data_IF_815617539573
#
_entry.id   IF_815617539573
#
_cell.length_a   1.000
_cell.length_b   1.000
_cell.length_c   1.000
_cell.angle_alpha   90.00
_cell.angle_beta   90.00
_cell.angle_gamma   90.00
#
_symmetry.space_group_name_H-M   'P 1'
#
loop_
_entity.id
_entity.type
_entity.pdbx_description
1 polymer ?
#
# COMPACT_ATOMS: atom_id res chain seq x y z
N UNK A 1 -14.53 6.98 12.26
CA UNK A 1 -14.85 5.89 13.38
C UNK A 1 -16.15 6.02 14.17
N UNK A 2 -17.09 6.73 14.22
CA UNK A 2 -18.45 6.25 15.43
C UNK A 2 -19.41 6.49 13.84
N UNK A 3 -19.02 6.99 12.58
CA UNK A 3 -19.79 7.09 11.68
C UNK A 3 -20.42 6.04 11.26
N UNK A 4 -19.72 4.49 11.94
CA UNK A 4 -19.80 3.38 10.35
C UNK A 4 -19.54 2.76 9.66
N UNK A 5 -18.40 3.48 8.93
CA UNK A 5 -17.35 2.96 7.69
C UNK A 5 -16.80 1.89 8.77
N UNK A 6 -16.77 0.67 7.41
CA UNK A 6 -15.59 -0.24 7.51
C UNK A 6 -14.66 0.11 7.26
N UNK A 7 -14.02 0.88 6.74
CA UNK A 7 -12.52 1.27 6.48
C UNK A 7 -12.26 2.46 6.48
N UNK A 8 -10.67 2.76 6.85
CA UNK A 8 -10.41 4.45 6.90
C UNK A 8 -9.31 4.63 5.67
N UNK A 9 -9.51 5.53 5.01
CA UNK A 9 -7.92 5.50 3.82
C UNK A 9 -7.43 6.42 4.27
N UNK A 10 -5.82 6.64 4.11
CA UNK A 10 -4.73 7.21 4.52
C UNK A 10 -4.82 7.11 6.11
N UNK A 11 -5.68 8.41 7.10
CA UNK A 11 -5.33 8.04 8.38
C UNK A 11 -4.50 8.55 8.78
N UNK A 12 -3.57 9.46 8.07
CA UNK A 12 -2.19 10.32 7.74
C UNK A 12 -1.55 10.63 9.49
N UNK A 13 -2.17 11.51 9.76
CA UNK A 13 -2.48 11.92 11.53
C UNK A 13 -3.09 11.27 12.76
N UNK A 14 -3.60 10.28 12.15
CA UNK A 14 -4.18 9.61 13.37
C UNK A 14 -3.49 8.74 14.42
N UNK A 15 -3.93 9.10 15.38
CA UNK A 15 -3.02 8.76 17.14
C UNK A 15 -3.51 7.86 17.25
N UNK A 16 -2.30 6.92 18.27
CA UNK A 16 -2.54 5.80 18.83
C UNK A 16 -3.86 5.44 19.12
N UNK A 17 -4.39 5.95 20.50
CA UNK A 17 -6.30 5.93 21.09
C UNK A 17 -7.15 5.58 19.50
N UNK A 18 -7.09 6.61 18.62
CA UNK A 18 -8.05 6.04 17.16
C UNK A 18 -7.41 4.88 16.70
N UNK A 19 -6.44 4.26 16.39
CA UNK A 19 -5.76 3.39 16.05
C UNK A 19 -6.37 1.96 16.48
N UNK A 20 -6.64 1.95 18.05
CA UNK A 20 -6.87 1.01 19.28
C UNK A 20 -8.52 1.47 18.91
N UNK A 21 -9.10 2.23 19.19
CA UNK A 21 -10.76 2.58 19.04
C UNK A 21 -11.04 1.40 17.44
N UNK A 22 -10.06 2.26 16.45
CA UNK A 22 -10.80 0.93 14.68
C UNK A 22 -10.40 -0.49 15.39
N UNK A 23 -9.42 -1.01 16.27
CA UNK A 23 -9.13 -2.25 15.81
C UNK A 23 -10.36 -2.80 17.26
N UNK A 24 -10.60 -2.28 17.75
CA UNK A 24 -12.08 -2.70 19.00
C UNK A 24 -13.30 -2.47 18.27
N UNK A 25 -13.24 -2.22 17.24
CA UNK A 25 -14.39 -1.71 16.37
C UNK A 25 -14.82 -2.79 15.14
N UNK A 26 -13.33 -3.36 15.05
CA UNK A 26 -13.02 -4.07 13.74
C UNK A 26 -13.04 -3.39 12.56
N UNK A 27 -12.79 -1.95 12.41
CA UNK A 27 -12.17 -1.08 11.35
C UNK A 27 -10.95 -1.91 10.85
N UNK A 28 -11.39 -1.91 9.38
CA UNK A 28 -9.44 -1.71 8.81
C UNK A 28 -9.05 -0.02 8.17
N UNK A 29 -8.05 -0.03 8.32
CA UNK A 29 -6.66 1.22 7.84
C UNK A 29 -5.96 0.72 6.63
N UNK A 30 -6.53 1.14 5.71
CA UNK A 30 -5.39 1.30 4.39
C UNK A 30 -4.35 2.56 4.38
N UNK A 31 -3.77 2.88 4.69
CA UNK A 31 -2.38 3.81 5.10
C UNK A 31 -1.70 4.60 4.07
N UNK A 32 -1.71 3.81 2.78
CA UNK A 32 -1.55 4.33 1.69
C UNK A 32 -0.09 5.10 1.68
N UNK A 33 1.33 4.06 2.46
CA UNK A 33 2.36 4.62 2.57
C UNK A 33 3.26 5.47 1.72
N UNK A 34 2.66 4.34 0.27
CA UNK A 34 3.67 5.27 -0.91
C UNK A 34 3.35 6.18 -1.57
N UNK A 35 2.35 6.72 -1.43
CA UNK A 35 1.77 8.10 -1.76
C UNK A 35 2.49 8.83 -1.01
N UNK A 36 2.23 8.66 0.25
CA UNK A 36 3.16 9.70 0.95
C UNK A 36 4.58 10.02 0.74
N UNK A 37 5.05 8.99 1.05
CA UNK A 37 6.66 8.94 0.83
C UNK A 37 7.12 9.53 -0.27
N UNK A 38 5.82 9.21 -1.64
CA UNK A 38 6.49 9.37 -3.19
C UNK A 38 6.31 11.44 -3.38
N UNK A 39 5.27 11.62 -2.61
CA UNK A 39 5.26 13.05 -2.48
C UNK A 39 5.90 13.97 -1.64
N UNK A 40 6.25 13.31 -0.22
CA UNK A 40 7.29 13.90 -0.04
C UNK A 40 8.89 13.91 -0.81
N UNK A 41 9.40 12.67 -1.17
CA UNK A 41 10.70 12.44 -2.18
C UNK A 41 10.54 13.70 -3.11
N UNK A 42 9.84 13.63 -4.32
CA UNK A 42 9.31 14.00 -5.26
C UNK A 42 9.61 16.19 -4.60
N UNK A 43 8.51 16.44 -3.59
CA UNK A 43 8.97 17.50 -3.02
C UNK A 43 9.80 18.12 -2.72
N UNK A 44 10.43 17.00 -2.04
CA UNK A 44 12.04 17.74 -1.42
C UNK A 44 13.09 17.71 -2.58
N UNK A 45 13.26 17.08 -3.52
CA UNK A 45 13.94 17.47 -4.95
C UNK A 45 13.25 18.81 -5.66
N UNK A 46 12.47 18.73 -5.77
CA UNK A 46 11.63 19.73 -6.42
C UNK A 46 12.26 21.40 -5.23
N UNK A 47 12.20 21.36 -4.17
CA UNK A 47 12.71 23.01 -3.30
C UNK A 47 14.33 22.56 -3.13
N UNK A 48 15.17 21.58 -3.58
CA UNK A 48 16.40 20.95 -4.17
C UNK A 48 17.04 21.84 -5.55
N UNK A 49 16.05 21.86 -6.12
CA UNK A 49 15.93 22.78 -7.72
C UNK A 49 15.42 23.69 -7.78
N UNK A 50 14.58 24.22 -6.15
CA UNK A 50 14.15 25.95 -6.44
C UNK A 50 15.53 26.55 -5.70
N UNK A 51 16.58 25.64 -5.36
CA UNK A 51 17.46 26.38 -4.50
C UNK A 51 18.63 27.90 -5.18
N UNK A 52 18.51 29.15 -4.87
CA UNK A 52 18.39 30.38 -5.04
C UNK A 52 17.61 31.08 -5.91
N UNK A 53 16.14 30.99 -5.94
CA UNK A 53 14.73 31.03 -6.26
C UNK A 53 14.88 32.12 -5.14
N UNK A 54 14.24 33.55 -5.48
CA UNK A 54 13.76 34.50 -4.63
C UNK A 54 12.15 33.58 -3.46
N UNK A 55 12.51 34.15 -2.14
CA UNK A 55 10.89 33.00 -1.40
C UNK A 55 9.62 33.50 -2.19
N UNK A 56 9.45 34.43 -2.96
CA UNK A 56 8.47 35.06 -3.35
C UNK A 56 7.94 34.41 -4.73
N UNK A 57 8.78 33.33 -5.37
CA UNK A 57 8.99 32.98 -6.40
C UNK A 57 7.62 32.14 -6.32
N UNK A 58 6.94 31.77 -7.12
CA UNK A 58 5.16 31.01 -7.10
C UNK A 58 5.53 29.62 -7.18
N UNK A 59 6.35 28.90 -7.96
CA UNK A 59 6.96 27.68 -7.78
C UNK A 59 7.67 27.39 -5.97
N UNK A 60 8.74 27.90 -5.93
CA UNK A 60 9.21 27.84 -4.40
C UNK A 60 7.91 27.96 -3.52
N UNK A 61 7.02 29.18 -3.38
CA UNK A 61 6.20 29.15 -2.28
C UNK A 61 5.02 27.58 -2.18
N UNK A 62 4.62 27.20 -3.63
CA UNK A 62 4.36 25.92 -3.70
C UNK A 62 5.12 24.47 -3.46
N UNK A 63 6.11 24.35 -3.68
CA UNK A 63 7.03 23.24 -3.21
C UNK A 63 7.00 23.70 -1.78
N UNK A 64 7.11 24.99 -0.64
CA UNK A 64 7.29 25.40 0.45
C UNK A 64 6.05 24.80 0.94
N UNK A 65 5.01 25.13 0.48
CA UNK A 65 3.35 24.78 1.24
C UNK A 65 3.25 22.95 1.10
N UNK A 66 3.39 22.28 0.27
CA UNK A 66 3.69 20.61 0.01
C UNK A 66 4.32 20.26 0.97
N UNK A 67 5.82 20.92 1.44
CA UNK A 67 6.95 20.31 2.47
C UNK A 67 5.93 20.68 3.81
N UNK A 68 5.57 21.56 3.78
CA UNK A 68 4.75 22.00 5.27
C UNK A 68 3.85 20.72 5.71
N UNK A 69 3.24 19.95 4.86
CA UNK A 69 2.33 18.94 4.82
C UNK A 69 3.02 17.53 4.64
N UNK A 70 3.27 17.22 3.37
CA UNK A 70 4.49 16.14 2.97
C UNK A 70 5.75 15.24 4.43
N UNK A 71 6.52 16.46 4.63
CA UNK A 71 7.10 15.92 5.68
C UNK A 71 6.72 15.41 6.80
N UNK A 72 5.78 16.11 7.66
CA UNK A 72 5.18 15.78 9.08
C UNK A 72 4.44 14.24 8.49
N UNK A 73 3.92 14.47 7.32
CA UNK A 73 2.94 13.26 6.74
C UNK A 73 3.61 11.96 7.06
N UNK A 74 4.94 11.94 5.78
CA UNK A 74 6.00 10.77 5.56
C UNK A 74 6.62 10.42 7.13
N UNK A 75 7.00 11.37 7.97
CA UNK A 75 7.83 11.01 9.56
C UNK A 75 6.28 10.37 10.68
N UNK A 76 5.16 11.13 9.98
CA UNK A 76 3.99 10.44 10.84
C UNK A 76 3.78 9.08 10.63
N UNK A 77 3.98 8.54 8.92
CA UNK A 77 3.93 7.24 8.86
C UNK A 77 5.17 6.38 9.23
N UNK A 78 6.29 6.68 8.89
CA UNK A 78 7.76 6.10 9.65
C UNK A 78 7.65 5.76 11.20
N UNK A 79 7.29 6.58 11.89
CA UNK A 79 7.51 6.51 13.32
C UNK A 79 6.39 5.59 13.95
N UNK A 80 4.79 5.63 13.29
CA UNK A 80 3.67 5.30 14.04
C UNK A 80 3.38 4.09 13.16
N UNK A 81 3.75 3.80 12.02
CA UNK A 81 2.92 2.55 11.39
C UNK A 81 2.82 1.13 12.59
N UNK A 82 3.98 0.91 12.96
CA UNK A 82 4.16 -0.47 13.61
C UNK A 82 3.51 -0.37 14.79
N UNK A 83 3.66 0.96 15.21
CA UNK A 83 2.61 0.99 16.77
C UNK A 83 1.47 1.03 16.46
N UNK A 84 0.72 1.47 15.75
CA UNK A 84 -0.33 1.28 15.22
C UNK A 84 -0.95 -0.10 14.49
N UNK A 85 -0.09 -0.64 13.57
CA UNK A 85 -0.50 -2.23 13.47
C UNK A 85 0.11 -3.12 14.81
N UNK A 86 0.32 -2.49 15.78
CA UNK A 86 0.51 -3.65 16.65
C UNK A 86 -0.97 -3.65 18.05
N UNK A 87 -1.80 -2.59 17.42
CA UNK A 87 -3.08 -2.18 18.37
C UNK A 87 -3.91 -2.84 17.89
N UNK A 88 -3.50 -4.24 16.87
CA UNK A 88 -4.48 -5.31 16.28
C UNK A 88 -5.32 -4.92 15.24
N UNK A 89 -5.38 -3.24 14.74
CA UNK A 89 -6.24 -2.55 13.47
C UNK A 89 -5.84 -3.54 12.31
N UNK A 90 -7.08 -3.78 11.43
CA UNK A 90 -6.68 -4.82 9.79
C UNK A 90 -6.15 -3.77 9.32
N UNK A 91 -4.97 -3.63 8.80
CA UNK A 91 -4.02 -3.14 7.37
C UNK A 91 -4.67 -3.59 6.42
N UNK A 92 -5.18 -3.27 5.31
CA UNK A 92 -4.85 -3.19 4.34
C UNK A 92 -4.43 -2.56 3.29
N UNK A 93 -3.82 -3.07 1.89
CA UNK A 93 -2.26 -2.59 1.44
C UNK A 93 -3.12 -1.93 0.15
N UNK A 94 -2.52 -0.55 -0.05
CA UNK A 94 -3.30 0.23 -1.03
C UNK A 94 -2.14 1.42 -1.43
N UNK A 95 -2.03 1.69 -2.72
CA UNK A 95 -1.06 3.05 -3.09
C UNK A 95 -1.72 4.38 -3.21
N UNK A 96 -3.23 4.68 -3.61
CA UNK A 96 -3.46 5.42 -4.08
C UNK A 96 -2.94 6.12 -5.26
N UNK A 97 -3.13 4.94 -6.53
CA UNK A 97 -2.41 5.08 -7.85
C UNK A 97 -2.21 6.11 -8.74
N UNK A 98 -3.26 7.05 -8.48
CA UNK A 98 -3.36 8.23 -9.18
C UNK A 98 -2.90 10.07 -8.28
N UNK A 99 -1.77 9.78 -7.94
CA UNK A 99 -1.19 11.00 -7.49
C UNK A 99 -0.44 11.28 -9.06
N UNK A 100 -1.14 12.87 -8.78
CA UNK A 100 -0.58 13.85 -9.62
C UNK A 100 0.53 13.94 -10.02
N UNK A 101 0.69 13.74 -11.41
CA UNK A 101 2.03 13.56 -12.33
C UNK A 101 3.05 12.28 -11.44
N UNK A 102 2.46 11.10 -10.88
CA UNK A 102 3.40 10.33 -10.86
C UNK A 102 3.44 8.81 -11.72
N UNK A 103 4.44 8.42 -11.69
CA UNK A 103 4.28 7.05 -12.31
C UNK A 103 3.32 6.01 -11.33
N UNK A 104 2.77 5.14 -12.45
CA UNK A 104 1.95 3.99 -11.33
C UNK A 104 2.94 3.77 -10.21
N UNK A 105 1.96 3.76 -9.34
CA UNK A 105 2.43 3.73 -7.69
C UNK A 105 2.52 2.09 -7.53
N UNK A 106 3.59 1.37 -7.93
CA UNK A 106 3.23 -0.34 -7.68
C UNK A 106 3.24 -0.79 -6.28
N UNK A 107 2.41 -1.42 -6.38
CA UNK A 107 1.59 -2.09 -4.31
C UNK A 107 3.28 -2.99 -3.68
N UNK A 108 3.83 -3.63 -4.55
CA UNK A 108 4.70 -3.90 -3.94
C UNK A 108 5.67 -3.10 -3.62
N UNK A 109 5.85 -2.13 -3.76
CA UNK A 109 6.74 -0.85 -2.97
C UNK A 109 6.03 -0.44 -1.91
N UNK A 110 4.88 -0.44 -1.93
CA UNK A 110 3.70 -0.23 -0.75
C UNK A 110 4.11 -1.44 0.33
N UNK A 111 3.95 -2.38 -0.11
CA UNK A 111 4.61 -3.99 1.06
C UNK A 111 5.81 -3.82 1.43
N UNK A 112 7.22 -3.13 0.60
CA UNK A 112 8.34 -2.96 1.17
C UNK A 112 8.23 -2.14 2.32
N UNK A 113 7.59 -0.88 2.14
CA UNK A 113 7.44 0.30 3.01
C UNK A 113 7.25 0.00 4.30
N UNK A 114 5.83 -1.45 4.21
CA UNK A 114 5.33 -1.47 5.54
C UNK A 114 6.18 -2.23 6.43
N UNK A 115 7.60 -3.24 5.61
CA UNK A 115 8.38 -3.89 5.83
C UNK A 115 9.59 -3.14 6.42
N UNK A 116 10.03 -2.18 6.28
CA UNK A 116 10.99 -1.81 6.54
C UNK A 116 10.25 -0.72 7.95
N UNK A 117 8.38 0.07 7.70
CA UNK A 117 8.58 0.13 8.85
C UNK A 117 7.99 -0.76 9.90
N UNK A 118 8.58 -2.03 9.58
CA UNK A 118 8.58 -3.20 11.30
C UNK A 118 7.89 -3.86 11.26
N UNK A 119 6.86 -4.33 10.12
CA UNK A 119 5.88 -5.83 10.14
C UNK A 119 7.00 -6.51 9.00
N UNK A 120 6.57 -8.02 9.55
CA UNK A 120 7.25 -8.94 8.63
C UNK A 120 6.90 -9.45 7.24
N UNK A 121 7.60 -9.83 6.29
CA UNK A 121 7.18 -9.55 4.93
C UNK A 121 5.84 -10.79 4.75
N UNK A 122 5.37 -11.39 5.92
CA UNK A 122 4.54 -12.55 5.82
C UNK A 122 3.47 -11.48 6.14
N UNK A 123 3.28 -10.67 7.31
CA UNK A 123 2.35 -9.89 7.99
C UNK A 123 1.89 -8.72 6.37
N UNK A 124 3.10 -7.80 5.78
CA UNK A 124 2.76 -7.50 4.84
C UNK A 124 2.29 -7.73 3.70
N UNK A 125 2.20 -9.36 2.93
CA UNK A 125 1.73 -10.10 2.24
C UNK A 125 0.27 -10.29 2.24
N UNK A 126 -0.08 -9.96 3.94
CA UNK A 126 -1.54 -10.40 4.76
C UNK A 126 -2.17 -9.33 4.29
N UNK A 127 -1.64 -8.06 4.65
CA UNK A 127 -2.52 -7.18 3.98
C UNK A 127 -2.96 -6.92 2.76
N UNK A 128 -2.06 -7.30 1.88
CA UNK A 128 -2.68 -7.44 0.37
C UNK A 128 -3.53 -8.63 0.10
N UNK A 129 -3.96 -9.74 0.86
CA UNK A 129 -4.08 -10.78 0.50
C UNK A 129 -5.36 -11.74 0.92
N UNK A 130 -4.90 -11.82 2.85
CA UNK A 130 -6.30 -12.77 3.05
C UNK A 130 -6.88 -11.33 4.35
N UNK A 131 -6.28 -10.43 4.71
CA UNK A 131 -7.23 -9.57 5.09
C UNK A 131 -8.21 -8.26 4.27
N UNK A 132 -7.69 -7.96 3.24
CA UNK A 132 -8.67 -7.46 2.10
C UNK A 132 -9.93 -8.52 1.84
N UNK A 133 -9.38 -9.92 1.20
CA UNK A 133 -10.61 -10.64 1.41
C UNK A 133 -11.23 -11.37 2.28
N UNK A 134 -11.13 -10.88 3.76
CA UNK A 134 -11.85 -10.84 5.19
C UNK A 134 -12.55 -9.72 5.15
N UNK A 135 -12.17 -8.21 4.91
CA UNK A 135 -13.10 -7.13 4.67
C UNK A 135 -13.71 -7.07 4.62
N UNK A 136 -13.41 -7.53 2.99
CA UNK A 136 -14.61 -7.24 1.70
C UNK A 136 -15.61 -8.66 1.23
N UNK A 137 -15.56 -9.81 2.56
CA UNK A 137 -16.32 -10.93 3.15
C UNK A 137 -15.94 -12.17 1.40
N UNK A 138 -15.00 -11.65 1.01
CA UNK A 138 -14.29 -12.96 -0.16
C UNK A 138 -13.36 -14.15 0.78
N UNK A 139 -13.46 -14.14 1.72
CA UNK A 139 -12.55 -15.06 2.84
C UNK A 139 -12.77 -16.34 2.15
N UNK A 140 -14.00 -16.87 1.32
CA UNK A 140 -14.44 -18.05 1.24
C UNK A 140 -14.13 -18.66 0.01
N UNK A 141 -13.49 -17.29 -0.92
CA UNK A 141 -13.26 -17.52 -2.00
C UNK A 141 -11.74 -17.39 -2.47
N UNK A 142 -11.48 -16.74 -1.79
CA UNK A 142 -9.81 -15.92 -2.21
C UNK A 142 -9.00 -15.26 -0.91
N UNK A 143 -8.03 -15.03 -0.67
CA UNK A 143 -7.18 -14.68 -0.60
C UNK A 143 -5.96 -15.49 0.71
N UNK A 144 -6.28 -16.29 0.08
CA UNK A 144 -5.16 -17.88 1.12
C UNK A 144 -4.98 -18.61 -0.28
N UNK A 145 -3.81 -19.58 -0.26
CA UNK A 145 -3.44 -20.76 -0.80
C UNK A 145 -3.89 -22.22 -0.12
N UNK A 146 -5.27 -22.97 -0.09
CA UNK A 146 -5.86 -23.37 -0.19
C UNK A 146 -6.90 -23.84 -0.50
N UNK A 147 -7.17 -25.28 -0.26
CA UNK A 147 -7.83 -26.15 -1.07
C UNK A 147 -9.49 -25.59 -1.16
N UNK A 148 -10.03 -25.77 -2.43
CA UNK A 148 -11.58 -25.08 -2.74
C UNK A 148 -11.70 -23.66 -2.82
N UNK A 149 -10.45 -22.75 -2.54
CA UNK A 149 -10.34 -21.64 -2.87
C UNK A 149 -9.72 -21.46 -4.30
N UNK A 150 -10.31 -19.94 -5.17
CA UNK A 150 -10.19 -19.90 -6.50
C UNK A 150 -8.68 -19.84 -6.84
N UNK A 151 -8.23 -20.21 -7.61
CA UNK A 151 -6.72 -20.51 -8.17
C UNK A 151 -5.99 -19.35 -8.46
N UNK A 152 -6.46 -17.97 -7.23
CA UNK A 152 -5.94 -16.42 -7.40
C UNK A 152 -4.44 -17.15 -7.43
N UNK A 153 -3.41 -16.88 -8.09
CA UNK A 153 -1.98 -17.92 -7.82
C UNK A 153 -0.93 -16.34 -8.06
N UNK A 154 0.06 -15.74 -7.53
CA UNK A 154 1.48 -15.25 -7.51
C UNK A 154 2.44 -16.20 -7.50
N UNK A 155 2.77 -16.27 -8.69
CA UNK A 155 4.92 -16.89 -7.97
C UNK A 155 5.90 -16.13 -8.24
N UNK A 156 6.52 -16.34 -7.17
CA UNK A 156 7.75 -15.03 -7.53
C UNK A 156 9.21 -16.00 -6.99
N UNK A 157 10.18 -15.33 -7.62
CA UNK A 157 11.45 -15.96 -7.99
C UNK A 157 12.34 -16.38 -6.56
N UNK A 158 11.04 -16.97 -5.46
CA UNK A 158 12.42 -17.23 -4.04
C UNK A 158 10.98 -17.22 -2.95
N UNK A 159 11.70 -17.20 -1.80
CA UNK A 159 11.09 -17.20 -0.45
C UNK A 159 10.68 -15.67 0.09
N UNK A 160 9.07 -15.53 -0.22
CA UNK A 160 8.80 -13.80 0.02
C UNK A 160 8.85 -13.90 1.78
N UNK A 161 8.81 -14.94 2.58
CA UNK A 161 8.76 -14.28 3.72
C UNK A 161 10.44 -13.74 4.67
N UNK A 162 11.11 -14.25 3.82
CA UNK A 162 12.54 -13.96 4.16
C UNK A 162 12.95 -12.69 3.35
N UNK A 163 12.60 -11.95 1.83
CA UNK A 163 12.36 -11.13 1.11
C UNK A 163 11.33 -10.78 0.22
N UNK A 164 10.71 -9.63 0.83
CA UNK A 164 9.59 -8.90 -0.12
C UNK A 164 9.78 -8.15 -0.94
N UNK A 165 10.61 -7.95 -1.54
CA UNK A 165 11.82 -7.22 -2.82
C UNK A 165 11.49 -8.27 -3.91
N UNK A 166 11.17 -9.78 -3.35
CA UNK A 166 11.37 -10.75 -4.63
C UNK A 166 9.31 -10.21 -5.78
N UNK A 167 8.77 -9.98 -4.74
CA UNK A 167 7.87 -9.18 -5.64
C UNK A 167 8.02 -8.79 -6.72
N UNK A 168 8.90 -8.32 -6.63
CA UNK A 168 9.29 -7.47 -8.42
C UNK A 168 9.75 -8.70 -9.25
N UNK A 169 10.32 -9.79 -8.69
CA UNK A 169 10.77 -11.11 -10.02
C UNK A 169 9.51 -12.12 -10.03
N UNK A 170 8.45 -11.54 -10.79
CA UNK A 170 6.96 -12.50 -10.55
C UNK A 170 7.26 -13.41 -11.98
N UNK A 171 6.99 -14.25 -11.43
CA UNK A 171 7.13 -16.04 -12.62
C UNK A 171 5.98 -16.18 -13.25
N UNK A 172 4.79 -16.30 -12.56
CA UNK A 172 3.81 -16.54 -12.74
C UNK A 172 2.68 -15.96 -12.12
N UNK A 173 1.48 -15.27 -12.45
CA UNK A 173 0.37 -15.01 -12.48
C UNK A 173 -1.25 -15.69 -12.78
N UNK A 174 -1.56 -16.03 -12.18
CA UNK A 174 -3.22 -17.26 -12.37
C UNK A 174 -4.07 -16.14 -11.79
N UNK A 175 -5.48 -16.51 -12.61
CA UNK A 175 -6.65 -15.80 -12.26
C UNK A 175 -7.64 -17.07 -12.47
N UNK A 176 -8.70 -17.44 -11.13
CA UNK A 176 -9.54 -18.58 -11.50
C UNK A 176 -8.15 -19.96 -12.01
N UNK A 177 -7.06 -19.97 -11.92
CA UNK A 177 -6.72 -21.45 -12.52
C UNK A 177 -6.02 -20.97 -13.35
N UNK A 178 -6.40 -20.06 -14.31
CA UNK A 178 -6.24 -19.66 -15.99
C UNK A 178 -4.93 -18.86 -15.84
N UNK A 179 -3.57 -19.28 -16.42
CA UNK A 179 -2.37 -18.06 -16.95
C UNK A 179 -2.89 -16.99 -17.64
N UNK A 180 -2.50 -15.79 -17.07
CA UNK A 180 -2.54 -14.66 -17.00
C UNK A 180 -1.18 -13.43 -17.74
N UNK A 181 0.16 -14.33 -16.94
CA UNK A 181 1.56 -13.70 -16.92
C UNK A 181 2.17 -14.94 -16.80
N UNK A 182 3.22 -15.05 -17.19
CA UNK A 182 4.62 -16.40 -17.37
C UNK A 182 5.34 -15.46 -18.30
N UNK A 183 6.81 -15.24 -17.26
CA UNK A 183 7.93 -15.28 -17.38
C UNK A 183 8.07 -13.91 -18.55
N UNK A 184 7.34 -12.27 -18.21
CA UNK A 184 7.37 -11.98 -19.13
C UNK A 184 6.45 -11.69 -20.16
N UNK A 185 5.89 -12.61 -20.25
CA UNK A 185 4.77 -12.61 -21.34
C UNK A 185 3.39 -12.46 -20.62
N UNK A 186 2.66 -11.32 -21.42
CA UNK A 186 1.37 -11.38 -21.18
C UNK A 186 0.59 -12.07 -21.74
N UNK A 187 -0.21 -13.02 -21.00
CA UNK A 187 -1.60 -13.95 -22.10
C UNK A 187 -2.71 -12.58 -21.84
N UNK A 188 -3.23 -11.94 -22.44
CA UNK A 188 -4.30 -11.06 -22.99
C UNK A 188 -5.05 -12.25 -23.47
N UNK A 189 -5.49 -12.81 -23.03
CA UNK A 189 -6.59 -13.71 -23.32
C UNK A 189 -8.04 -13.01 -23.46
N UNK A 190 -8.36 -12.44 -24.61
CA UNK A 190 -10.03 -12.79 -24.49
C UNK A 190 -10.79 -12.03 -23.93
N UNK A 191 -11.70 -11.10 -24.70
CA UNK A 191 -13.11 -10.73 -24.39
C UNK A 191 -13.77 -11.52 -23.28
N UNK A 192 -13.98 -10.58 -22.04
CA UNK A 192 -15.07 -11.43 -20.96
C UNK A 192 -14.15 -11.23 -19.56
N UNK A 193 -12.87 -10.31 -19.44
CA UNK A 193 -12.55 -10.32 -18.15
C UNK A 193 -13.56 -9.76 -16.81
N UNK A 194 -14.51 -9.08 -17.64
CA UNK A 194 -15.46 -8.20 -16.75
C UNK A 194 -16.89 -8.48 -17.23
N UNK A 195 -17.09 -9.61 -17.13
CA UNK A 195 -19.07 -10.15 -17.05
C UNK A 195 -19.12 -10.89 -15.52
#
# INVERSE_FOLDING_TARGET
IDAGFDTIEHGTFMTYEQAQQMAEKGLAWTPTIMAYTYLYEITKKNLEECAGKPVNDPVMQKEMANWEYFEPAYKAYRDNFKKFYDTGVTVLAGTDMVVYGSPLLPLPRELQYMVEYGITPVQAIQTATSNPAKVLGFENERGLVKEGLDADLLVVGGDLSKDITLLNDVKLVTLGGKRVFEDGIRYVGTQNMFM
#
